data_IF_885504363116
#
_entry.id   IF_885504363116
#
_cell.length_a   1.000
_cell.length_b   1.000
_cell.length_c   1.000
_cell.angle_alpha   90.00
_cell.angle_beta   90.00
_cell.angle_gamma   90.00
#
_symmetry.space_group_name_H-M   'P 1'
#
loop_
_entity.id
_entity.type
_entity.pdbx_description
1 polymer ?
#
# COMPACT_ATOMS: atom_id res chain seq x y z
N UNK A 1 -7.93 9.08 2.34
CA UNK A 1 -6.17 7.93 2.54
C UNK A 1 -6.68 6.49 2.79
N UNK A 2 -5.50 6.11 1.72
CA UNK A 2 -5.16 4.70 2.05
C UNK A 2 -4.16 4.38 3.41
N UNK A 3 -3.95 4.18 4.37
CA UNK A 3 -3.28 3.76 5.21
C UNK A 3 -2.26 2.34 4.75
N UNK A 4 -1.48 2.33 4.90
CA UNK A 4 -0.22 1.53 4.95
C UNK A 4 -0.20 -0.02 5.80
N UNK A 5 -0.69 0.39 7.02
CA UNK A 5 -0.85 -0.34 8.19
C UNK A 5 0.76 -0.29 9.16
N UNK A 6 1.18 0.43 8.89
CA UNK A 6 3.01 0.60 8.64
C UNK A 6 3.31 2.28 9.50
N UNK A 7 2.57 2.26 10.78
CA UNK A 7 2.84 3.54 11.45
C UNK A 7 3.43 4.76 11.19
N UNK A 8 4.91 4.39 11.13
CA UNK A 8 6.39 5.04 10.99
C UNK A 8 6.03 5.69 9.28
N UNK A 9 5.65 4.71 8.13
CA UNK A 9 5.23 4.77 7.14
C UNK A 9 4.35 6.06 6.71
N UNK A 10 3.40 5.60 7.36
CA UNK A 10 1.91 6.68 7.46
C UNK A 10 2.34 8.06 7.48
N UNK A 11 3.23 8.20 9.00
CA UNK A 11 3.42 9.65 9.46
C UNK A 11 4.27 9.87 8.52
N UNK A 12 5.22 9.25 7.57
CA UNK A 12 5.91 9.91 7.09
C UNK A 12 5.85 10.31 5.66
N UNK A 13 4.36 9.52 5.01
CA UNK A 13 3.31 10.36 4.02
C UNK A 13 2.47 10.89 4.22
N UNK A 14 2.68 11.76 5.68
CA UNK A 14 1.35 12.82 6.16
C UNK A 14 0.17 12.17 6.07
N UNK A 15 -0.35 11.16 6.87
CA UNK A 15 -1.25 10.13 7.00
C UNK A 15 -1.40 9.28 5.77
N UNK A 16 -0.54 8.59 5.17
CA UNK A 16 -0.95 7.52 4.26
C UNK A 16 -0.69 8.07 2.84
N UNK A 17 -0.96 7.16 2.14
CA UNK A 17 -0.82 7.27 0.58
C UNK A 17 -2.46 8.13 0.43
N UNK A 18 -2.48 9.54 -0.54
CA UNK A 18 -3.47 9.68 -1.26
C UNK A 18 -4.31 9.29 -2.16
N UNK A 19 -5.58 9.37 -1.49
CA UNK A 19 -7.33 8.99 -2.25
C UNK A 19 -7.38 9.55 -4.04
N UNK A 20 -7.47 8.76 -5.09
CA UNK A 20 -7.76 9.52 -6.33
C UNK A 20 -6.17 9.92 -7.09
N UNK A 21 -5.36 9.45 -6.63
CA UNK A 21 -3.72 9.59 -7.29
C UNK A 21 -3.64 8.32 -7.31
N UNK A 22 -2.55 8.40 -9.04
CA UNK A 22 -1.54 7.01 -9.27
C UNK A 22 -0.15 7.75 -8.53
N UNK A 23 0.21 6.37 -7.84
CA UNK A 23 1.02 6.08 -6.35
C UNK A 23 2.14 4.91 -7.05
N UNK A 24 3.24 5.18 -7.74
CA UNK A 24 4.17 3.97 -7.88
C UNK A 24 5.30 3.74 -7.04
N UNK A 25 5.48 2.48 -6.62
CA UNK A 25 6.33 1.67 -5.57
C UNK A 25 7.18 0.70 -6.31
N UNK A 26 8.70 1.28 -6.45
CA UNK A 26 9.80 1.13 -6.98
C UNK A 26 10.92 0.72 -6.41
N UNK A 27 12.15 0.06 -6.58
CA UNK A 27 12.79 -0.47 -5.86
C UNK A 27 13.49 -1.65 -6.70
N UNK A 28 14.71 -2.30 -6.31
CA UNK A 28 15.43 -3.51 -6.64
C UNK A 28 14.76 -4.82 -6.36
N UNK A 29 15.22 -5.81 -7.40
CA UNK A 29 14.83 -7.16 -7.04
C UNK A 29 14.62 -7.40 -5.25
N UNK A 30 13.65 -8.26 -4.56
CA UNK A 30 13.76 -8.77 -3.61
C UNK A 30 13.69 -7.72 -2.36
N UNK A 31 13.89 -6.75 -2.63
CA UNK A 31 13.34 -5.12 -1.56
C UNK A 31 12.02 -5.48 -0.80
N UNK A 32 10.92 -6.00 -0.96
CA UNK A 32 9.70 -6.57 -0.33
C UNK A 32 8.76 -5.50 -0.78
N UNK A 33 8.74 -5.02 -2.40
CA UNK A 33 7.88 -4.54 -3.01
C UNK A 33 6.20 -4.93 -2.54
N UNK A 34 5.90 -6.35 -3.30
CA UNK A 34 5.42 -7.09 -3.01
C UNK A 34 4.57 -7.61 -1.59
N UNK A 35 5.76 -7.66 -0.71
CA UNK A 35 4.87 -7.66 0.74
C UNK A 35 4.49 -6.25 0.96
N UNK A 36 4.72 -5.45 0.97
CA UNK A 36 4.37 -4.16 1.24
C UNK A 36 2.82 -3.59 0.47
N UNK A 37 3.03 -4.09 -1.12
CA UNK A 37 1.57 -4.23 -1.36
C UNK A 37 0.63 -5.21 -0.89
N UNK A 38 1.08 -6.58 -0.12
CA UNK A 38 -0.21 -6.97 0.54
C UNK A 38 -0.37 -6.63 1.92
N UNK A 39 0.75 -5.79 2.95
CA UNK A 39 0.14 -5.32 3.84
C UNK A 39 -0.71 -4.12 3.71
N UNK A 40 -0.54 -3.18 2.50
CA UNK A 40 -1.52 -2.57 2.01
C UNK A 40 -2.82 -2.78 1.86
N UNK A 41 -2.97 -3.88 1.14
CA UNK A 41 -4.21 -4.44 0.52
C UNK A 41 -4.74 -5.02 1.57
N UNK A 42 -4.25 -5.82 2.81
CA UNK A 42 -4.73 -6.54 4.00
C UNK A 42 -5.45 -5.15 4.75
N UNK A 43 -4.55 -4.38 4.98
CA UNK A 43 -5.24 -3.29 6.08
C UNK A 43 -6.29 -2.48 5.09
N UNK A 44 -6.41 -1.98 4.22
CA UNK A 44 -7.22 -1.90 3.08
C UNK A 44 -8.62 -2.20 3.49
N UNK A 45 -8.83 -3.44 3.52
CA UNK A 45 -9.76 -4.45 3.71
C UNK A 45 -10.53 -4.56 5.31
N UNK A 46 -9.36 -4.53 6.23
CA UNK A 46 -9.48 -4.64 7.79
C UNK A 46 -10.18 -2.90 8.24
N UNK A 47 -10.17 -2.20 7.67
CA UNK A 47 -10.77 -1.15 7.31
C UNK A 47 -12.29 -0.93 6.35
N UNK A 48 -12.54 -1.86 5.75
CA UNK A 48 -14.10 -1.94 5.25
C UNK A 48 -13.46 -1.19 3.69
N UNK A 49 -12.71 -1.13 3.19
CA UNK A 49 -12.11 -0.91 2.18
C UNK A 49 -12.28 -2.17 0.90
N UNK A 50 -12.46 -2.50 -0.16
CA UNK A 50 -12.21 -3.12 -1.40
C UNK A 50 -11.10 -3.19 -1.89
N UNK A 51 -9.96 -4.41 -2.29
CA UNK A 51 -9.10 -4.00 -3.05
C UNK A 51 -9.67 -5.22 -4.36
N UNK A 52 -8.70 -4.40 -5.69
CA UNK A 52 -8.54 -5.54 -6.73
C UNK A 52 -7.07 -5.45 -6.88
N UNK A 53 -6.35 -6.89 -6.48
CA UNK A 53 -5.25 -7.50 -7.03
C UNK A 53 -4.87 -7.80 -8.29
N UNK A 54 -4.27 -7.24 -9.08
CA UNK A 54 -4.08 -7.81 -10.18
C UNK A 54 -2.01 -8.51 -10.61
N UNK A 55 -2.17 -9.68 -10.53
CA UNK A 55 -1.22 -10.22 -10.56
C UNK A 55 -0.63 -10.40 -12.39
N UNK A 56 0.41 -10.41 -12.75
CA UNK A 56 0.62 -10.26 -14.33
C UNK A 56 1.28 -11.63 -14.39
N UNK A 57 0.81 -12.85 -14.07
CA UNK A 57 0.90 -14.05 -14.19
C UNK A 57 -0.21 -14.82 -15.40
#
# INVERSE_FOLDING_TARGET
>A
MIYTGLQKLDDFLSDGIPNGVITDIYGASGTGKTQLLFQICVNTIKNGGTVLYQDTT
#
